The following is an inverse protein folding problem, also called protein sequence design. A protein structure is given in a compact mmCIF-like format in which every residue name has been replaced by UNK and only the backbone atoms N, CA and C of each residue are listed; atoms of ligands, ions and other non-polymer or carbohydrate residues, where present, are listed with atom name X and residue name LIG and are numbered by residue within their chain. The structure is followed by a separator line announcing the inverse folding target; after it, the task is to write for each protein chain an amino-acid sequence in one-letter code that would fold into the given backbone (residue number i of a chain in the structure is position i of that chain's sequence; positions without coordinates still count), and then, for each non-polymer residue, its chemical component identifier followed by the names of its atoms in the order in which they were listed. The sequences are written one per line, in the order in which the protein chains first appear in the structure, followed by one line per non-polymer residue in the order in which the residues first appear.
data_IF_895801431154
#
_entry.id   IF_895801431154
#
_cell.length_a   1.000
_cell.length_b   1.000
_cell.length_c   1.000
_cell.angle_alpha   90.00
_cell.angle_beta   90.00
_cell.angle_gamma   90.00
#
_symmetry.space_group_name_H-M   'P 1'
#
loop_
_entity.id
_entity.type
_entity.pdbx_description
1 polymer ?
#
# COMPACT_ATOMS: atom_id res chain seq x y z
N UNK A 1 -31.12 -21.28 38.59
CA UNK A 1 -29.60 -21.25 38.17
C UNK A 1 -29.56 -20.19 37.48
N UNK A 2 -28.83 -19.30 38.47
CA UNK A 2 -28.06 -18.23 37.68
C UNK A 2 -27.04 -18.17 36.60
N UNK A 3 -26.93 -18.26 34.94
CA UNK A 3 -25.96 -18.49 34.40
C UNK A 3 -24.88 -17.51 34.49
N UNK A 4 -24.04 -17.04 35.19
CA UNK A 4 -22.55 -16.06 35.46
C UNK A 4 -22.87 -15.22 33.61
N UNK A 5 -21.99 -14.54 33.56
CA UNK A 5 -21.78 -13.83 32.93
C UNK A 5 -20.45 -14.36 32.21
N UNK A 6 -20.21 -14.81 31.16
CA UNK A 6 -18.58 -15.41 30.38
C UNK A 6 -17.82 -13.98 30.53
N UNK A 7 -16.53 -14.52 31.16
CA UNK A 7 -15.38 -13.13 31.36
C UNK A 7 -15.34 -12.73 29.94
N UNK A 8 -15.59 -11.42 29.99
CA UNK A 8 -15.12 -10.43 29.42
C UNK A 8 -13.83 -10.47 28.81
N UNK A 9 -13.90 -10.41 27.26
CA UNK A 9 -13.38 -10.22 26.74
C UNK A 9 -11.95 -9.18 26.61
N UNK A 10 -10.98 -9.34 27.28
CA UNK A 10 -10.34 -8.45 27.35
C UNK A 10 -9.75 -7.56 26.29
N UNK A 11 -10.21 -6.48 25.79
CA UNK A 11 -10.34 -5.42 24.71
C UNK A 11 -8.93 -5.62 24.56
N UNK A 12 -8.70 -6.09 23.26
CA UNK A 12 -6.76 -6.19 22.66
C UNK A 12 -6.43 -4.44 22.66
N UNK A 13 -5.65 -4.69 22.92
CA UNK A 13 -4.46 -3.43 23.72
C UNK A 13 -4.56 -2.49 22.39
N UNK A 14 -4.78 -1.09 22.71
CA UNK A 14 -4.73 -0.24 21.78
C UNK A 14 -3.21 -0.31 21.26
N UNK A 15 -3.49 -0.78 19.67
CA UNK A 15 -2.38 -0.71 19.21
C UNK A 15 -1.37 0.29 19.27
N UNK A 16 -0.27 0.15 19.76
CA UNK A 16 0.86 1.40 19.57
C UNK A 16 1.71 0.92 18.31
N UNK A 17 1.81 2.23 17.12
CA UNK A 17 3.00 2.07 16.07
C UNK A 17 4.45 1.89 17.14
N UNK A 18 5.19 1.28 16.31
CA UNK A 18 6.05 0.58 16.41
C UNK A 18 7.30 2.08 15.93
N UNK A 19 8.43 1.65 16.84
CA UNK A 19 9.47 3.40 17.02
C UNK A 19 9.69 3.64 15.34
N UNK A 20 10.06 2.48 14.86
CA UNK A 20 10.24 2.86 13.56
C UNK A 20 9.51 3.32 12.42
N UNK A 21 8.27 2.97 12.84
CA UNK A 21 7.22 3.47 11.72
C UNK A 21 6.66 4.31 12.08
N UNK A 22 6.38 5.11 13.16
CA UNK A 22 6.13 6.49 13.51
C UNK A 22 7.59 7.39 13.05
N UNK A 23 8.70 6.68 13.23
CA UNK A 23 9.79 7.59 12.82
C UNK A 23 10.04 7.44 10.92
N UNK A 24 9.18 6.25 10.10
CA UNK A 24 8.93 6.86 8.81
C UNK A 24 7.81 7.45 8.30
N UNK A 25 6.85 7.52 9.15
CA UNK A 25 6.37 8.64 9.21
C UNK A 25 6.25 9.97 9.29
N UNK A 26 6.78 10.60 10.33
CA UNK A 26 7.08 11.63 10.35
C UNK A 26 8.55 12.08 9.71
N UNK A 27 9.87 11.37 8.81
CA UNK A 27 10.61 11.61 8.11
C UNK A 27 9.48 11.80 6.35
N UNK A 28 8.28 10.98 5.80
CA UNK A 28 7.62 11.17 5.09
C UNK A 28 7.05 12.86 5.49
N UNK A 29 6.74 13.25 6.27
CA UNK A 29 5.87 14.36 6.60
C UNK A 29 6.32 15.63 6.48
N UNK A 30 7.92 15.21 6.84
CA UNK A 30 8.83 16.54 7.27
C UNK A 30 9.37 16.56 5.64
N UNK A 31 10.21 15.33 4.85
CA UNK A 31 10.34 15.58 3.46
C UNK A 31 9.00 16.15 3.12
N UNK A 32 7.88 16.19 2.76
CA UNK A 32 6.33 16.85 2.11
C UNK A 32 6.68 18.11 2.79
N UNK A 33 6.96 18.85 3.61
CA UNK A 33 7.11 20.06 4.02
C UNK A 33 8.33 20.80 3.13
N UNK A 34 9.39 20.21 3.36
CA UNK A 34 10.89 21.01 2.38
C UNK A 34 10.20 20.79 1.40
N UNK A 35 9.68 19.91 0.95
CA UNK A 35 9.54 19.93 -1.07
C UNK A 35 8.22 21.49 -1.13
N UNK A 36 7.62 21.08 -0.17
CA UNK A 36 6.38 22.08 -0.47
C UNK A 36 7.27 23.48 -0.59
N UNK A 37 7.86 23.97 0.84
CA UNK A 37 8.30 25.28 1.05
C UNK A 37 9.40 25.78 -0.01
N UNK A 38 10.30 24.79 -0.56
CA UNK A 38 11.00 24.85 -1.35
C UNK A 38 10.35 25.16 -2.80
N UNK A 39 9.03 24.56 -3.07
CA UNK A 39 8.15 25.02 -4.31
C UNK A 39 7.93 25.93 -3.77
N UNK A 40 7.39 27.02 -3.16
CA UNK A 40 6.51 28.03 -2.72
C UNK A 40 7.79 29.06 -2.89
N UNK A 41 8.98 28.78 -2.05
CA UNK A 41 10.12 29.59 -2.34
C UNK A 41 10.51 29.57 -3.92
N UNK A 42 10.72 28.99 -4.95
CA UNK A 42 10.72 29.14 -6.24
C UNK A 42 9.60 29.80 -6.98
N UNK A 43 8.52 29.80 -6.48
CA UNK A 43 7.29 30.39 -7.28
C UNK A 43 7.43 32.02 -6.88
N UNK A 44 7.72 32.01 -5.16
CA UNK A 44 8.07 33.38 -5.20
C UNK A 44 9.21 33.95 -5.17
N UNK A 45 10.21 33.51 -6.43
CA UNK A 45 11.09 34.02 -6.89
C UNK A 45 10.73 34.01 -8.43
N UNK A 46 9.97 33.28 -9.04
CA UNK A 46 9.26 33.77 -10.49
C UNK A 46 8.20 35.21 -10.46
N UNK A 47 7.93 35.26 -9.10
CA UNK A 47 7.21 36.51 -9.07
C UNK A 47 8.12 37.66 -8.40
N UNK A 48 9.56 37.89 -8.67
CA UNK A 48 10.19 38.72 -8.85
C UNK A 48 10.58 38.86 -7.33
N UNK A 49 10.40 38.25 -6.18
CA UNK A 49 10.87 38.00 -5.09
C UNK A 49 12.62 37.67 -5.15
N UNK A 50 13.47 37.93 -4.06
CA UNK A 50 14.62 37.15 -3.73
C UNK A 50 14.59 35.88 -2.94
N UNK A 51 13.91 35.40 -2.08
CA UNK A 51 13.96 34.84 -1.11
C UNK A 51 15.62 33.84 -1.14
N UNK A 52 16.03 33.46 -2.04
CA UNK A 52 17.45 32.49 -2.00
C UNK A 52 18.54 34.10 -1.35
N UNK A 53 18.82 35.34 -1.96
CA UNK A 53 19.45 35.85 -1.11
C UNK A 53 18.78 35.98 0.57
N UNK A 54 18.33 35.93 1.46
CA UNK A 54 17.84 36.12 2.41
C UNK A 54 18.14 34.46 3.13
N UNK A 55 17.73 33.09 2.20
CA UNK A 55 18.86 31.98 2.67
C UNK A 55 20.05 31.58 3.19
N UNK A 56 20.28 32.26 1.55
CA UNK A 56 21.90 31.76 1.40
C UNK A 56 22.73 32.72 2.00
N UNK A 57 22.22 34.09 2.97
CA UNK A 57 23.29 34.88 3.36
C UNK A 57 24.53 33.88 4.21
N UNK A 58 23.63 32.81 4.73
CA UNK A 58 24.89 31.89 5.56
C UNK A 58 25.05 30.47 4.53
N UNK A 59 26.62 31.04 3.72
CA UNK A 59 26.61 29.57 3.17
C UNK A 59 26.73 27.92 3.90
N UNK A 60 26.59 28.24 4.97
CA UNK A 60 26.77 26.85 5.93
C UNK A 60 24.66 26.32 6.04
N UNK A 61 24.03 27.27 6.22
CA UNK A 61 22.70 27.34 6.13
C UNK A 61 21.90 26.92 5.08
N UNK A 62 22.60 27.50 3.74
CA UNK A 62 22.28 27.19 2.67
C UNK A 62 22.85 25.71 2.13
N UNK A 63 23.77 25.46 2.44
CA UNK A 63 24.04 24.35 2.04
C UNK A 63 23.47 23.07 2.64
N UNK A 64 22.85 23.47 3.93
CA UNK A 64 21.96 22.24 4.78
C UNK A 64 20.61 22.69 4.01
N UNK A 65 20.18 23.45 3.78
CA UNK A 65 18.85 23.62 3.29
C UNK A 65 18.88 22.92 1.84
N UNK A 66 19.93 22.66 1.35
CA UNK A 66 20.01 22.44 -0.09
C UNK A 66 19.99 20.82 0.10
N UNK A 67 20.75 20.11 1.07
CA UNK A 67 20.79 18.87 1.35
C UNK A 67 19.61 18.24 1.88
N UNK A 68 19.26 18.92 2.61
CA UNK A 68 17.76 18.43 2.98
C UNK A 68 16.69 18.35 1.85
N UNK A 69 16.84 19.64 0.84
CA UNK A 69 15.59 19.44 -0.33
C UNK A 69 16.12 17.95 -0.99
N UNK A 70 17.44 17.92 -1.49
CA UNK A 70 18.32 16.52 -2.04
C UNK A 70 17.69 15.13 -1.75
N UNK A 71 17.99 15.21 -0.44
CA UNK A 71 17.71 13.94 0.66
C UNK A 71 16.02 13.88 0.16
N UNK A 72 15.64 14.70 0.67
CA UNK A 72 13.96 14.74 0.84
C UNK A 72 13.14 14.16 -0.65
N UNK A 73 14.16 14.92 -2.02
CA UNK A 73 13.58 14.50 -3.40
C UNK A 73 13.94 13.10 -3.68
N UNK A 74 15.50 12.81 -2.98
CA UNK A 74 15.67 11.45 -3.27
C UNK A 74 15.00 10.47 -2.50
N UNK A 75 14.20 10.81 -1.48
CA UNK A 75 13.53 9.71 -0.57
C UNK A 75 12.33 9.59 -1.54
N UNK A 76 11.35 10.50 -2.20
CA UNK A 76 10.65 10.24 -2.46
C UNK A 76 10.73 9.83 -4.51
N UNK A 77 11.98 9.78 -4.89
CA UNK A 77 11.98 9.18 -6.37
C UNK A 77 12.29 7.61 -5.85
N UNK A 78 12.40 7.08 -5.55
CA UNK A 78 12.25 5.56 -4.74
C UNK A 78 11.71 5.35 -4.22
N UNK A 79 9.96 6.21 -3.76
CA UNK A 79 8.82 5.56 -3.48
C UNK A 79 7.85 5.09 -4.37
N UNK A 80 7.62 4.35 -4.54
CA UNK A 80 6.52 3.61 -5.38
C UNK A 80 5.09 4.01 -4.99
N UNK A 81 5.04 4.60 -3.81
CA UNK A 81 3.40 4.76 -3.46
C UNK A 81 3.54 6.58 -3.39
N UNK A 82 4.55 6.94 -4.05
CA UNK A 82 4.36 8.39 -4.25
C UNK A 82 3.80 8.81 -5.80
N UNK A 83 4.08 7.77 -6.68
CA UNK A 83 3.70 7.83 -7.78
C UNK A 83 2.07 6.95 -8.21
N UNK A 84 2.26 6.03 -7.20
CA UNK A 84 1.24 5.42 -6.97
C UNK A 84 0.67 5.03 -5.14
N UNK A 85 -0.31 6.25 -5.69
CA UNK A 85 -0.82 6.78 -4.10
C UNK A 85 -2.07 5.43 -3.78
N UNK A 86 -2.83 4.87 -4.58
CA UNK A 86 -3.43 3.47 -4.69
C UNK A 86 -2.81 2.33 -3.84
N UNK A 87 -1.54 2.32 -4.16
CA UNK A 87 -0.93 1.18 -3.56
C UNK A 87 -0.35 1.32 -2.22
N UNK A 88 -0.35 2.44 -1.86
CA UNK A 88 -0.11 2.38 -0.30
C UNK A 88 -1.07 1.96 0.80
N UNK A 89 -1.28 2.45 1.87
CA UNK A 89 -1.84 2.28 2.97
C UNK A 89 -3.38 3.17 2.52
N UNK A 90 -4.41 2.37 3.12
CA UNK A 90 -6.03 2.64 2.55
C UNK A 90 -6.94 2.52 3.93
N UNK A 91 -7.73 3.73 4.56
CA UNK A 91 -8.69 3.40 5.54
C UNK A 91 -9.48 2.62 5.31
N UNK A 92 -10.08 1.60 5.80
CA UNK A 92 -11.14 0.54 5.51
C UNK A 92 -11.60 -0.09 6.92
N UNK A 93 -12.77 0.06 7.02
CA UNK A 93 -13.40 -0.37 8.72
C UNK A 93 -13.10 -2.15 8.22
N UNK A 94 -12.13 -2.70 9.20
CA UNK A 94 -11.58 -4.22 8.98
C UNK A 94 -12.66 -4.72 9.52
N UNK A 95 -13.95 -4.70 10.20
CA UNK A 95 -15.30 -5.33 10.68
C UNK A 95 -16.08 -5.54 9.98
N UNK A 96 -16.45 -4.68 8.36
CA UNK A 96 -16.91 -5.08 7.49
C UNK A 96 -16.56 -6.60 6.73
N UNK A 97 -15.38 -6.43 6.23
CA UNK A 97 -14.55 -7.80 6.12
C UNK A 97 -15.45 -9.48 6.58
N UNK A 98 -16.22 -9.77 5.50
CA UNK A 98 -16.93 -11.15 5.43
C UNK A 98 -15.91 -11.72 4.42
N UNK A 99 -15.50 -13.45 5.55
CA UNK A 99 -14.74 -13.95 4.29
C UNK A 99 -15.56 -14.56 2.92
N UNK A 100 -14.91 -15.02 2.10
CA UNK A 100 -14.91 -14.71 0.51
C UNK A 100 -13.87 -15.70 0.27
N UNK A 101 -14.58 -17.08 -1.09
CA UNK A 101 -14.01 -17.88 -1.48
C UNK A 101 -14.48 -17.38 -2.98
N UNK A 102 -13.65 -16.73 -4.00
CA UNK A 102 -14.04 -16.64 -5.39
C UNK A 102 -14.88 -18.08 -5.83
N UNK A 103 -15.92 -18.16 -6.51
CA UNK A 103 -16.31 -19.19 -7.12
C UNK A 103 -15.39 -20.45 -8.34
N UNK A 104 -15.43 -21.41 -7.90
CA UNK A 104 -14.19 -22.12 -9.28
C UNK A 104 -13.02 -21.93 -8.47
N UNK A 105 -12.37 -21.34 -8.14
CA UNK A 105 -11.05 -21.37 -7.42
C UNK A 105 -10.56 -22.60 -7.90
N UNK A 106 -9.23 -22.76 -8.08
CA UNK A 106 -8.64 -23.99 -9.00
C UNK A 106 -6.69 -23.59 -8.52
N UNK A 107 -6.61 -22.24 -8.26
CA UNK A 107 -4.96 -22.20 -7.84
C UNK A 107 -5.27 -21.75 -6.15
N UNK A 108 -4.16 -21.87 -5.56
CA UNK A 108 -3.98 -21.84 -4.18
C UNK A 108 -2.32 -21.13 -3.45
N UNK A 109 -2.16 -20.12 -2.84
CA UNK A 109 -0.70 -20.21 -1.76
C UNK A 109 -1.01 -19.79 -0.58
N UNK A 110 0.09 -19.89 0.02
CA UNK A 110 0.15 -19.69 1.66
C UNK A 110 0.86 -18.69 1.36
N UNK A 111 0.39 -17.39 2.30
CA UNK A 111 1.16 -16.25 2.97
C UNK A 111 1.03 -16.35 4.08
N UNK A 112 2.84 -15.69 4.56
CA UNK A 112 2.96 -15.19 6.34
C UNK A 112 2.34 -13.99 6.55
N UNK A 113 1.42 -13.61 7.04
CA UNK A 113 1.26 -12.62 7.88
C UNK A 113 1.33 -12.39 9.60
N UNK A 114 0.42 -11.71 9.99
CA UNK A 114 0.35 -11.49 11.48
C UNK A 114 -0.87 -12.69 11.78
N UNK A 115 -0.76 -13.02 12.85
CA UNK A 115 -1.80 -14.09 13.21
C UNK A 115 -3.19 -13.34 13.27
N UNK A 116 -4.12 -14.68 12.77
CA UNK A 116 -5.30 -13.93 13.28
C UNK A 116 -5.83 -12.28 12.94
N UNK A 117 -5.55 -12.14 11.54
CA UNK A 117 -5.46 -11.16 11.12
C UNK A 117 -6.55 -11.32 9.54
N UNK A 118 -7.22 -10.16 9.13
CA UNK A 118 -8.14 -10.55 7.26
C UNK A 118 -6.96 -10.58 6.63
N UNK A 119 -6.86 -11.14 5.34
CA UNK A 119 -6.75 -10.77 4.22
C UNK A 119 -7.17 -10.56 3.03
N UNK A 120 -7.40 -9.94 2.54
CA UNK A 120 -8.32 -9.91 1.10
C UNK A 120 -7.21 -9.20 -0.08
N UNK A 121 -7.25 -10.04 -0.97
CA UNK A 121 -6.55 -10.65 -2.12
C UNK A 121 -7.72 -10.51 -3.50
N UNK A 122 -7.16 -10.35 -4.66
CA UNK A 122 -7.53 -10.25 -5.36
C UNK A 122 -6.82 -10.45 -6.76
N UNK A 123 -6.65 -11.27 -7.97
CA UNK A 123 -6.37 -11.57 -9.14
C UNK A 123 -7.11 -11.10 -10.31
N UNK A 124 -5.94 -11.20 -11.52
CA UNK A 124 -7.10 -10.84 -13.05
C UNK A 124 -8.14 -12.63 -12.94
N UNK A 125 -8.72 -12.21 -13.95
CA UNK A 125 -9.97 -13.12 -14.33
C UNK A 125 -8.79 -14.18 -15.56
N UNK A 126 -9.03 -15.19 -15.43
CA UNK A 126 -8.39 -16.11 -16.37
C UNK A 126 -9.05 -15.74 -18.17
N UNK A 127 -7.95 -15.55 -18.61
CA UNK A 127 -8.01 -15.66 -20.24
C UNK A 127 -7.54 -17.39 -20.71
N UNK A 128 -7.63 -17.25 -21.98
CA UNK A 128 -6.84 -17.87 -23.08
C UNK A 128 -5.71 -17.87 -23.32
N UNK A 129 -4.42 -18.62 -23.62
CA UNK A 129 -3.26 -18.22 -23.76
C UNK A 129 -3.31 -17.09 -25.01
N UNK A 130 -4.27 -17.17 -26.10
CA UNK A 130 -3.71 -16.73 -27.33
C UNK A 130 -4.37 -14.87 -27.32
N UNK A 131 -5.16 -14.93 -25.98
CA UNK A 131 -5.28 -13.68 -25.57
C UNK A 131 -4.61 -13.32 -24.35
N UNK A 132 -3.57 -13.73 -24.10
CA UNK A 132 -2.46 -13.18 -23.31
C UNK A 132 -1.43 -11.95 -23.82
N UNK A 133 -0.63 -11.18 -23.37
CA UNK A 133 -0.99 -10.13 -22.18
C UNK A 133 -2.42 -9.58 -22.17
N UNK A 134 -3.76 -9.67 -21.51
CA UNK A 134 -4.66 -8.77 -21.52
C UNK A 134 -4.02 -7.11 -21.77
N UNK A 135 -4.96 -6.29 -22.45
CA UNK A 135 -4.10 -4.98 -22.77
C UNK A 135 -4.10 -3.99 -21.97
N UNK A 136 -4.81 -3.82 -20.90
CA UNK A 136 -5.25 -2.97 -19.52
C UNK A 136 -5.79 -4.13 -18.21
N UNK A 137 -5.14 -3.47 -17.24
CA UNK A 137 -5.42 -3.90 -15.78
C UNK A 137 -7.08 -3.94 -15.57
N UNK A 138 -7.89 -3.07 -16.73
CA UNK A 138 -8.97 -2.55 -16.36
C UNK A 138 -9.95 -4.04 -16.63
N UNK A 139 -9.48 -4.54 -17.54
CA UNK A 139 -10.42 -5.88 -18.47
C UNK A 139 -9.99 -6.87 -18.03
N UNK A 140 -8.45 -6.86 -17.63
CA UNK A 140 -7.67 -7.87 -16.56
C UNK A 140 -8.34 -8.39 -15.42
N UNK A 141 -8.89 -7.23 -14.60
CA UNK A 141 -9.43 -7.38 -13.16
C UNK A 141 -11.08 -7.64 -13.42
N UNK A 142 -11.45 -7.20 -14.29
CA UNK A 142 -13.00 -6.76 -14.89
C UNK A 142 -13.74 -6.58 -13.79
N UNK A 143 -14.84 -7.69 -13.17
CA UNK A 143 -15.30 -7.21 -11.62
C UNK A 143 -14.92 -7.50 -10.42
N UNK A 144 -13.43 -7.84 -10.47
CA UNK A 144 -13.24 -8.27 -9.05
C UNK A 144 -14.04 -9.88 -8.66
N UNK A 145 -14.00 -10.52 -9.22
CA UNK A 145 -14.76 -11.52 -9.08
C UNK A 145 -13.89 -12.80 -8.53
N UNK A 146 -12.64 -11.90 -9.27
CA UNK A 146 -11.61 -13.32 -8.44
C UNK A 146 -11.06 -12.85 -7.68
N UNK A 147 -11.76 -12.35 -6.49
CA UNK A 147 -11.18 -11.91 -5.26
C UNK A 147 -12.01 -12.68 -4.02
N UNK A 148 -10.74 -12.39 -2.71
CA UNK A 148 -11.67 -13.32 -2.01
C UNK A 148 -10.94 -12.42 -0.53
N UNK A 149 -11.65 -13.19 0.54
CA UNK A 149 -11.08 -12.39 1.77
C UNK A 149 -10.81 -13.91 2.82
N UNK A 150 -9.50 -14.15 3.45
CA UNK A 150 -9.50 -15.03 4.55
C UNK A 150 -8.78 -14.69 5.74
N UNK A 151 -8.93 -15.18 6.89
CA UNK A 151 -8.41 -14.75 8.02
C UNK A 151 -7.36 -16.04 8.29
N UNK A 152 -6.13 -15.27 8.47
CA UNK A 152 -5.16 -16.02 9.07
C UNK A 152 -5.07 -16.65 10.14
N UNK A 153 -4.74 -17.68 10.54
CA UNK A 153 -4.43 -18.37 11.51
C UNK A 153 -3.50 -18.03 12.46
N UNK A 154 -3.71 -18.99 13.87
CA UNK A 154 -2.70 -18.59 15.13
C UNK A 154 -1.10 -18.76 14.62
N UNK A 155 -1.26 -19.17 13.62
CA UNK A 155 0.42 -19.02 13.10
C UNK A 155 0.64 -18.00 12.51
N UNK A 156 -0.29 -17.31 11.42
CA UNK A 156 -0.09 -16.15 10.72
C UNK A 156 -0.19 -16.63 9.33
N UNK A 157 -0.88 -18.17 8.74
CA UNK A 157 -0.61 -18.64 7.64
C UNK A 157 -1.99 -18.60 7.05
N UNK A 158 -2.58 -17.89 6.09
CA UNK A 158 -2.95 -17.95 5.48
C UNK A 158 -3.48 -18.34 3.78
N UNK A 159 -4.60 -18.73 3.50
CA UNK A 159 -4.71 -19.52 2.18
C UNK A 159 -5.46 -19.02 1.44
N UNK A 160 -4.81 -18.46 0.42
CA UNK A 160 -5.64 -17.48 -0.80
C UNK A 160 -5.88 -18.32 -1.50
N UNK A 161 -7.12 -18.74 -1.93
CA UNK A 161 -7.76 -19.37 -3.13
C UNK A 161 -8.34 -18.66 -4.00
N UNK A 162 -8.31 -18.75 -5.56
CA UNK A 162 -8.49 -18.10 -7.03
C UNK A 162 -8.11 -18.56 -8.03
N UNK A 163 -9.30 -18.26 -8.95
CA UNK A 163 -8.76 -18.82 -10.26
C UNK A 163 -7.65 -18.07 -11.04
N UNK A 164 -6.49 -19.51 -11.85
CA UNK A 164 -5.71 -18.80 -12.02
C UNK A 164 -5.22 -17.72 -13.03
N UNK A 165 -4.84 -17.06 -13.17
CA UNK A 165 -4.87 -15.52 -13.40
C UNK A 165 -4.40 -15.30 -14.75
N UNK A 166 -4.64 -13.99 -15.60
CA UNK A 166 -4.11 -14.12 -16.96
C UNK A 166 -2.33 -12.78 -16.59
N UNK A 167 -1.93 -12.97 -17.48
CA UNK A 167 -0.83 -11.91 -17.26
C UNK A 167 -1.57 -10.73 -18.59
N UNK A 168 -1.13 -9.32 -18.33
CA UNK A 168 -1.73 -8.13 -18.87
C UNK A 168 -0.58 -7.37 -18.67
N UNK A 169 -0.96 -6.04 -19.51
CA UNK A 169 -0.19 -4.92 -19.72
C UNK A 169 -0.48 -3.85 -19.01
N UNK A 170 0.61 -2.92 -18.05
CA UNK A 170 0.08 -1.78 -17.92
C UNK A 170 1.29 -0.58 -17.94
N UNK A 171 0.81 0.56 -17.53
CA UNK A 171 1.38 1.93 -18.02
C UNK A 171 1.53 2.52 -19.49
N UNK A 172 2.19 4.08 -19.69
CA UNK A 172 2.65 4.50 -20.77
C UNK A 172 3.42 3.35 -22.24
N UNK A 173 3.99 2.42 -21.02
CA UNK A 173 5.15 1.43 -22.28
C UNK A 173 4.48 0.03 -22.37
N UNK A 174 3.10 -0.01 -22.08
CA UNK A 174 2.83 -1.41 -22.28
C UNK A 174 3.89 -2.68 -21.52
N UNK A 175 4.54 -2.02 -20.63
CA UNK A 175 4.99 -3.39 -19.72
C UNK A 175 3.72 -4.55 -19.29
N UNK A 176 4.37 -5.91 -19.98
CA UNK A 176 3.88 -6.76 -19.46
C UNK A 176 4.20 -7.01 -17.74
N UNK A 177 2.89 -7.61 -17.37
CA UNK A 177 2.96 -8.15 -15.62
C UNK A 177 2.40 -9.76 -15.72
N UNK A 178 3.45 -10.40 -15.07
CA UNK A 178 2.98 -11.84 -15.44
C UNK A 178 2.06 -12.26 -14.42
N UNK A 179 2.02 -13.45 -14.19
CA UNK A 179 0.54 -14.11 -13.45
C UNK A 179 0.94 -13.63 -12.00
N UNK A 180 0.04 -13.03 -11.15
CA UNK A 180 0.36 -12.65 -9.90
C UNK A 180 -0.86 -12.35 -9.34
N UNK A 181 -0.95 -12.63 -7.83
CA UNK A 181 -2.34 -12.01 -6.67
C UNK A 181 -1.50 -10.77 -5.97
N UNK A 182 -2.41 -9.80 -6.16
CA UNK A 182 -2.37 -9.19 -4.86
C UNK A 182 -3.11 -9.50 -3.49
N UNK A 183 -2.44 -8.87 -2.26
CA UNK A 183 -3.04 -8.65 -1.24
C UNK A 183 -3.21 -7.65 -0.22
N UNK A 184 -3.69 -7.44 0.44
CA UNK A 184 -3.63 -6.37 2.02
C UNK A 184 -4.25 -7.29 2.85
N UNK A 185 -3.18 -7.14 3.95
CA UNK A 185 -3.74 -7.02 4.93
C UNK A 185 -4.31 -6.22 6.27
N UNK A 186 -5.60 -6.41 6.44
CA UNK A 186 -6.06 -6.13 7.49
C UNK A 186 -5.77 -5.65 9.01
N UNK A 187 -4.89 -4.75 9.10
CA UNK A 187 -4.17 -4.13 10.72
C UNK A 187 -5.25 -2.89 10.93
N UNK A 188 -5.01 -2.77 12.37
CA UNK A 188 -5.96 -1.73 13.04
C UNK A 188 -7.64 -2.20 12.56
N UNK A 189 -8.55 -1.93 13.81
CA UNK A 189 -9.61 -2.24 12.83
C UNK A 189 -10.08 -1.27 11.80
N UNK A 190 -9.29 -0.80 11.28
CA UNK A 190 -9.98 0.72 10.30
C UNK A 190 -9.05 0.67 9.18
N UNK A 191 -7.50 -0.05 8.88
CA UNK A 191 -6.59 0.30 8.08
C UNK A 191 -6.29 -1.35 7.27
N UNK A 192 -5.93 -0.95 5.98
CA UNK A 192 -5.44 -1.82 5.07
C UNK A 192 -3.81 -1.34 4.96
N UNK A 193 -2.91 -2.58 5.04
CA UNK A 193 -1.77 -2.17 4.44
C UNK A 193 -1.59 -1.86 3.15
N UNK A 194 -0.27 -1.71 2.54
CA UNK A 194 -0.11 -1.29 1.38
C UNK A 194 -0.25 -2.50 0.86
N UNK A 195 -0.66 -2.53 -1.11
CA UNK A 195 -0.21 -3.84 -1.59
C UNK A 195 0.89 -4.51 -1.75
N UNK A 196 0.37 -5.86 -1.84
CA UNK A 196 1.55 -7.03 -2.00
C UNK A 196 1.28 -7.71 -2.68
N UNK A 197 2.10 -8.30 -3.62
CA UNK A 197 2.11 -9.21 -4.56
C UNK A 197 2.82 -10.73 -4.27
N UNK A 198 2.39 -11.07 -5.12
CA UNK A 198 3.01 -12.64 -5.35
C UNK A 198 2.93 -12.71 -6.33
N UNK A 199 3.95 -13.43 -7.34
CA UNK A 199 4.14 -13.85 -9.10
C UNK A 199 3.58 -15.48 -8.25
N UNK A 200 3.28 -15.80 -9.75
CA UNK A 200 2.81 -17.52 -9.57
C UNK A 200 3.00 -17.59 -11.28
#
# INVERSE_FOLDING_TARGET
MSSSPSPSQSSPSAWKYSTDKMVAMYLRFVARIVIMGSALLFAAHLGGYNPAKYLTTNKVIGVIIILAVVASILYYVVDRNFYLSFLGWAVYPCGSLAEKVPLNADTSITVTVPPNVNVIYWASEPSKAEDQPIDNPWDAYANYDNSGVVRADSTGSAVLRFRSPSSYQVGLFNRTLTRHVHYRICKHPGMLSDVKTVMI
#
